data_IF_738531480975
#
_entry.id   IF_738531480975
#
_cell.length_a   1.000
_cell.length_b   1.000
_cell.length_c   1.000
_cell.angle_alpha   90.00
_cell.angle_beta   90.00
_cell.angle_gamma   90.00
#
_symmetry.space_group_name_H-M   'P 1'
#
loop_
_entity.id
_entity.type
_entity.pdbx_description
1 polymer ?
#
# COMPACT_ATOMS: atom_id res chain seq x y z
N UNK A 1 -3.31 -15.94 27.98
CA UNK A 1 -4.92 -15.77 27.68
C UNK A 1 -4.26 -15.18 26.70
N UNK A 2 -4.84 -15.79 25.19
CA UNK A 2 -5.16 -15.40 24.17
C UNK A 2 -5.84 -14.26 23.60
N UNK A 3 -5.44 -12.69 23.47
CA UNK A 3 -6.53 -12.07 22.87
C UNK A 3 -7.66 -12.07 22.19
N UNK A 4 -8.88 -12.08 22.27
CA UNK A 4 -10.07 -12.23 21.32
C UNK A 4 -10.07 -11.42 19.92
N UNK A 5 -9.65 -12.33 18.87
CA UNK A 5 -9.74 -11.08 17.68
C UNK A 5 -11.01 -10.57 17.52
N UNK A 6 -10.94 -9.45 16.65
CA UNK A 6 -11.86 -8.61 16.45
C UNK A 6 -12.65 -9.06 15.54
N UNK A 7 -14.05 -8.98 15.07
CA UNK A 7 -14.45 -8.88 13.92
C UNK A 7 -13.78 -8.70 12.34
N UNK A 8 -12.80 -6.89 12.40
CA UNK A 8 -12.27 -6.92 11.45
C UNK A 8 -10.99 -7.90 11.24
N UNK A 9 -10.28 -8.01 12.31
CA UNK A 9 -8.84 -8.68 11.77
C UNK A 9 -9.37 -10.00 11.15
N UNK A 10 -10.41 -10.63 11.88
CA UNK A 10 -10.91 -11.90 11.05
C UNK A 10 -11.12 -11.65 9.70
N UNK A 11 -11.92 -10.62 9.40
CA UNK A 11 -12.36 -10.23 8.01
C UNK A 11 -10.80 -10.03 7.33
N UNK A 12 -9.92 -9.21 7.36
CA UNK A 12 -8.71 -9.01 7.04
C UNK A 12 -7.98 -10.76 6.72
N UNK A 13 -7.89 -11.54 7.52
CA UNK A 13 -7.15 -12.60 7.54
C UNK A 13 -7.64 -13.29 6.89
N UNK A 14 -9.02 -13.30 6.40
CA UNK A 14 -9.73 -14.04 5.37
C UNK A 14 -9.73 -13.90 4.15
N UNK A 15 -9.27 -12.50 3.96
CA UNK A 15 -9.09 -11.94 2.43
C UNK A 15 -7.50 -12.04 2.18
N UNK A 16 -6.63 -11.89 2.80
CA UNK A 16 -5.24 -12.37 3.48
C UNK A 16 -5.52 -13.71 2.27
N UNK A 17 -6.22 -14.63 3.24
CA UNK A 17 -6.09 -16.51 3.13
C UNK A 17 -6.54 -16.51 1.28
N UNK A 18 -7.83 -15.66 1.07
CA UNK A 18 -8.32 -15.53 -0.23
C UNK A 18 -7.50 -15.68 -1.42
N UNK A 19 -6.05 -14.92 -1.30
CA UNK A 19 -4.91 -14.56 -2.10
C UNK A 19 -3.79 -15.80 -1.71
N UNK A 20 -3.79 -16.06 -0.83
CA UNK A 20 -3.07 -17.20 -0.28
C UNK A 20 -2.06 -17.09 0.36
N UNK A 21 -1.82 -15.89 0.83
CA UNK A 21 -0.96 -14.89 1.88
C UNK A 21 -1.53 -15.03 3.27
N UNK A 22 -0.41 -14.95 4.39
CA UNK A 22 -0.79 -14.85 5.66
C UNK A 22 -0.77 -13.41 5.89
N UNK A 23 -1.91 -13.02 6.99
CA UNK A 23 -1.40 -11.48 7.29
C UNK A 23 -0.50 -11.14 8.14
N UNK A 24 0.36 -11.84 8.55
CA UNK A 24 1.76 -11.17 9.15
C UNK A 24 2.52 -11.08 8.04
N UNK A 25 2.84 -12.16 6.96
CA UNK A 25 3.53 -11.87 5.59
C UNK A 25 2.96 -10.40 4.73
N UNK A 26 1.96 -10.36 4.77
CA UNK A 26 1.22 -8.69 4.03
C UNK A 26 1.41 -7.61 4.92
N UNK A 27 1.40 -8.06 6.00
CA UNK A 27 1.82 -7.12 7.48
C UNK A 27 3.39 -5.92 6.58
N UNK A 28 4.14 -7.34 6.61
CA UNK A 28 5.87 -6.96 6.59
C UNK A 28 5.78 -6.26 5.86
N UNK A 29 5.59 -7.17 4.45
CA UNK A 29 5.71 -6.48 3.19
C UNK A 29 4.99 -5.28 3.00
N UNK A 30 4.29 -4.85 3.66
CA UNK A 30 3.48 -3.68 3.25
C UNK A 30 3.68 -2.43 4.25
N UNK A 31 4.94 -2.59 5.38
CA UNK A 31 5.90 -1.49 6.13
C UNK A 31 6.64 -1.53 5.48
N UNK A 32 7.51 -2.48 4.24
CA UNK A 32 8.70 -1.97 3.43
C UNK A 32 8.40 -1.43 2.45
N UNK A 33 7.16 -1.39 2.02
CA UNK A 33 6.65 -0.57 0.57
C UNK A 33 6.42 0.87 0.95
N UNK A 34 5.67 1.27 1.81
CA UNK A 34 5.00 2.02 2.63
C UNK A 34 6.20 2.97 3.32
N UNK A 35 7.02 2.30 3.59
CA UNK A 35 8.51 2.96 4.33
C UNK A 35 9.10 3.48 2.62
N UNK A 36 9.17 2.51 1.81
CA UNK A 36 9.89 3.24 0.45
C UNK A 36 9.15 4.01 -0.29
N UNK A 37 7.90 4.05 -0.36
CA UNK A 37 7.28 5.17 -0.93
C UNK A 37 6.99 6.69 0.13
N UNK A 38 7.82 6.47 1.37
CA UNK A 38 7.74 7.78 1.50
C UNK A 38 8.71 8.51 1.63
N UNK A 39 9.99 7.43 1.48
CA UNK A 39 11.78 7.74 1.38
C UNK A 39 11.74 8.32 -0.33
N UNK A 40 10.92 7.60 -1.35
CA UNK A 40 10.95 8.49 -2.35
C UNK A 40 10.12 9.85 -2.69
N UNK A 41 8.89 9.59 -2.21
CA UNK A 41 8.29 11.24 -2.19
C UNK A 41 9.11 12.21 -1.30
N UNK A 42 9.71 11.98 -0.81
CA UNK A 42 10.35 12.76 0.05
C UNK A 42 11.68 13.17 0.06
N UNK A 43 12.06 12.43 -1.59
CA UNK A 43 13.10 13.32 -2.16
C UNK A 43 13.43 14.49 -2.65
N UNK A 44 14.34 15.49 -2.68
CA UNK A 44 14.41 16.74 -3.42
C UNK A 44 13.80 16.04 -4.71
N UNK A 45 12.85 17.05 -5.42
CA UNK A 45 12.45 16.93 -6.72
C UNK A 45 13.48 17.73 -7.45
N UNK A 46 14.51 17.52 -8.30
CA UNK A 46 14.72 18.46 -8.97
C UNK A 46 14.08 18.36 -10.16
N UNK A 47 13.59 20.23 -9.99
CA UNK A 47 12.80 20.05 -11.26
C UNK A 47 13.37 20.61 -12.40
N UNK A 48 13.58 19.53 -13.26
CA UNK A 48 14.22 20.03 -14.90
C UNK A 48 12.62 20.28 -15.62
N UNK A 49 13.28 21.23 -16.77
CA UNK A 49 12.36 21.95 -17.21
C UNK A 49 11.55 20.71 -18.38
N UNK A 50 11.96 19.54 -18.79
CA UNK A 50 12.08 18.27 -19.09
C UNK A 50 10.65 17.17 -18.43
N UNK A 51 10.25 17.46 -17.04
CA UNK A 51 9.81 16.78 -16.23
C UNK A 51 8.62 16.37 -17.22
N UNK A 52 7.53 16.68 -17.73
CA UNK A 52 6.39 16.08 -18.27
C UNK A 52 6.70 15.28 -19.30
N UNK A 53 8.08 14.81 -19.82
CA UNK A 53 8.51 14.50 -21.28
C UNK A 53 9.30 12.94 -20.44
N UNK A 54 9.50 13.17 -19.55
CA UNK A 54 10.64 11.95 -18.73
C UNK A 54 9.48 10.99 -17.90
N UNK A 55 8.49 12.20 -17.42
CA UNK A 55 7.15 11.68 -17.25
C UNK A 55 6.57 10.04 -17.91
N UNK A 56 6.14 10.99 -19.27
CA UNK A 56 5.55 9.97 -19.78
C UNK A 56 6.39 9.05 -20.41
N UNK A 57 7.85 9.44 -20.72
CA UNK A 57 8.43 8.03 -20.93
C UNK A 57 8.72 7.03 -19.95
N UNK A 58 8.82 7.45 -18.26
CA UNK A 58 8.73 6.48 -17.14
C UNK A 58 7.84 5.89 -16.80
N UNK A 59 5.99 6.49 -17.72
CA UNK A 59 4.78 5.78 -17.12
C UNK A 59 4.88 4.87 -18.63
N UNK A 60 5.81 4.75 -19.83
CA UNK A 60 5.36 3.68 -20.92
C UNK A 60 6.37 2.85 -20.39
N UNK A 61 7.77 3.08 -19.38
CA UNK A 61 8.76 1.92 -19.44
C UNK A 61 8.20 1.18 -18.13
N UNK A 62 7.22 1.56 -17.52
CA UNK A 62 6.89 1.29 -16.21
C UNK A 62 5.41 -0.20 -16.78
N UNK A 63 4.65 0.35 -17.69
CA UNK A 63 3.46 -0.46 -18.49
C UNK A 63 4.07 -1.72 -18.97
N UNK A 64 5.47 -1.13 -19.66
CA UNK A 64 5.97 -2.18 -20.28
C UNK A 64 6.38 -3.41 -19.02
N UNK A 65 7.65 -2.77 -17.95
CA UNK A 65 8.24 -3.66 -17.04
C UNK A 65 7.08 -4.58 -16.28
N UNK A 66 5.65 -3.94 -15.94
CA UNK A 66 4.63 -4.84 -15.38
C UNK A 66 3.98 -5.97 -16.04
N UNK A 67 3.87 -5.29 -17.39
CA UNK A 67 3.08 -6.34 -18.20
C UNK A 67 4.48 -7.60 -18.37
N UNK A 68 5.28 -6.86 -18.80
CA UNK A 68 6.37 -8.39 -18.92
C UNK A 68 6.69 -9.53 -17.72
N UNK A 69 6.16 -8.72 -16.23
CA UNK A 69 6.75 -9.54 -15.53
C UNK A 69 5.13 -10.82 -15.15
N UNK A 70 4.31 -9.56 -15.24
CA UNK A 70 2.68 -10.33 -14.89
C UNK A 70 3.03 -11.59 -16.72
N UNK A 71 3.07 -11.42 -17.65
CA UNK A 71 3.35 -12.52 -18.40
C UNK A 71 4.17 -13.52 -18.23
N UNK A 72 5.68 -13.06 -17.77
CA UNK A 72 6.23 -14.23 -17.38
C UNK A 72 6.10 -15.01 -15.82
N UNK A 73 4.61 -14.52 -15.62
CA UNK A 73 4.10 -15.48 -14.14
C UNK A 73 5.16 -15.53 -13.05
N UNK A 74 6.26 -14.66 -13.00
CA UNK A 74 6.69 -14.19 -12.00
C UNK A 74 6.31 -12.85 -10.63
N UNK A 75 5.12 -12.82 -10.98
CA UNK A 75 4.42 -12.22 -10.18
C UNK A 75 3.92 -13.35 -8.77
N UNK A 76 3.98 -14.34 -9.41
CA UNK A 76 3.56 -15.48 -7.92
C UNK A 76 5.13 -15.70 -7.27
N UNK A 77 5.91 -15.06 -7.45
CA UNK A 77 7.23 -15.36 -6.34
C UNK A 77 7.24 -13.74 -5.46
N UNK A 78 7.22 -14.28 -4.34
CA UNK A 78 7.14 -13.03 -3.24
C UNK A 78 8.18 -12.10 -3.24
N UNK A 79 9.46 -12.13 -3.84
CA UNK A 79 10.57 -11.43 -3.89
C UNK A 79 10.16 -10.45 -5.75
N UNK A 80 9.68 -10.89 -6.66
CA UNK A 80 9.14 -9.92 -7.60
C UNK A 80 7.82 -9.03 -7.41
N UNK A 81 7.25 -9.40 -6.11
CA UNK A 81 5.90 -8.75 -5.92
C UNK A 81 6.41 -6.96 -5.18
N UNK A 82 7.45 -7.42 -4.36
CA UNK A 82 7.89 -6.29 -3.27
C UNK A 82 8.45 -5.52 -4.49
N UNK A 83 9.49 -5.81 -5.44
CA UNK A 83 10.00 -5.10 -6.45
C UNK A 83 8.71 -4.40 -7.54
N UNK A 84 8.03 -4.85 -7.78
CA UNK A 84 7.16 -4.26 -8.68
C UNK A 84 6.37 -3.16 -7.77
N UNK A 85 5.69 -3.54 -6.50
CA UNK A 85 4.81 -2.81 -5.77
C UNK A 85 5.75 -1.30 -5.47
N UNK A 86 6.97 -1.40 -5.10
CA UNK A 86 7.90 -0.37 -4.54
C UNK A 86 8.21 0.39 -5.72
N UNK A 87 8.36 -0.31 -7.23
CA UNK A 87 8.58 0.57 -8.44
C UNK A 87 7.29 1.18 -8.41
N UNK A 88 6.20 1.04 -8.51
CA UNK A 88 4.51 1.51 -9.09
C UNK A 88 4.13 2.63 -7.85
N UNK A 89 4.49 2.57 -6.68
CA UNK A 89 5.19 3.68 -5.95
C UNK A 89 6.16 4.32 -5.77
N UNK A 90 6.85 4.34 -6.24
CA UNK A 90 8.01 5.42 -6.83
C UNK A 90 7.42 6.21 -7.62
N UNK A 91 5.84 6.11 -8.55
CA UNK A 91 5.68 6.88 -9.76
C UNK A 91 4.40 8.11 -8.99
N UNK A 92 4.48 8.90 -10.19
CA UNK A 92 3.86 9.70 -10.30
C UNK A 92 1.97 9.53 -10.30
N UNK A 93 1.67 8.27 -10.13
CA UNK A 93 0.48 7.47 -10.26
C UNK A 93 -0.16 7.02 -8.49
N UNK A 94 1.39 7.20 -7.75
CA UNK A 94 0.96 5.93 -6.40
C UNK A 94 -0.09 7.14 -5.85
N UNK A 95 0.18 8.21 -5.61
CA UNK A 95 -1.41 9.25 -5.11
C UNK A 95 -2.77 8.12 -5.69
N UNK A 96 -2.89 8.04 -6.51
CA UNK A 96 -4.31 7.63 -7.24
C UNK A 96 -4.37 6.17 -7.03
N UNK A 97 -3.39 5.41 -6.62
CA UNK A 97 -3.55 3.92 -6.47
C UNK A 97 -3.79 4.10 -4.82
N UNK A 98 -3.31 4.53 -4.16
CA UNK A 98 -3.17 5.07 -2.66
C UNK A 98 -4.87 5.70 -2.56
N UNK A 99 -5.00 6.21 -3.03
CA UNK A 99 -6.50 6.53 -3.13
C UNK A 99 -7.75 5.34 -3.14
N UNK A 100 -7.09 5.18 -4.75
CA UNK A 100 -8.11 4.25 -4.89
C UNK A 100 -8.14 2.87 -3.67
N UNK A 101 -7.07 2.49 -2.79
CA UNK A 101 -6.94 1.57 -2.03
C UNK A 101 -8.35 2.23 -1.14
N UNK A 102 -7.95 3.05 -0.48
CA UNK A 102 -8.80 4.04 0.47
C UNK A 102 -10.58 3.81 0.03
N UNK A 103 -10.70 4.08 -1.21
CA UNK A 103 -12.28 3.94 -1.60
C UNK A 103 -12.54 2.61 -1.69
N UNK A 104 -11.79 1.52 -2.18
CA UNK A 104 -11.83 0.13 -1.87
C UNK A 104 -12.00 -0.21 -0.42
N UNK A 105 -11.53 0.39 0.50
CA UNK A 105 -11.70 0.01 2.05
C UNK A 105 -12.91 0.83 2.41
N UNK A 106 -13.61 1.85 1.85
CA UNK A 106 -14.89 2.32 2.05
C UNK A 106 -15.88 1.13 1.05
N UNK A 107 -15.71 0.72 0.37
CA UNK A 107 -17.07 -0.14 -0.54
C UNK A 107 -16.79 -0.98 0.23
N UNK A 108 -16.25 -1.84 0.87
CA UNK A 108 -15.89 -2.97 1.61
C UNK A 108 -16.72 -2.85 3.13
N UNK A 109 -16.69 -1.67 3.51
CA UNK A 109 -17.93 -1.51 4.84
C UNK A 109 -16.20 -1.82 5.96
N UNK A 110 -15.15 -0.93 5.70
CA UNK A 110 -13.78 -0.90 6.57
C UNK A 110 -14.04 0.56 7.06
N UNK A 111 -13.57 0.12 8.72
CA UNK A 111 -12.97 1.44 9.33
C UNK A 111 -12.27 2.66 8.44
N UNK A 112 -12.40 2.84 7.45
CA UNK A 112 -11.21 3.91 6.27
C UNK A 112 -11.13 4.82 6.74
N UNK A 113 -12.14 5.81 7.56
CA UNK A 113 -11.54 6.70 8.45
C UNK A 113 -10.80 6.90 9.31
N UNK A 114 -10.96 5.45 10.13
CA UNK A 114 -9.91 5.40 11.36
C UNK A 114 -8.59 4.57 10.64
N UNK A 115 -8.11 4.63 9.70
CA UNK A 115 -7.25 3.56 8.99
C UNK A 115 -6.58 4.52 8.56
N UNK A 116 -7.31 6.09 7.37
CA UNK A 116 -6.59 6.77 6.64
C UNK A 116 -5.46 7.66 7.62
N UNK A 117 -5.61 8.27 8.71
CA UNK A 117 -4.54 9.04 9.36
C UNK A 117 -3.54 8.19 9.59
N UNK A 118 -3.89 6.87 10.22
CA UNK A 118 -3.01 5.93 10.54
C UNK A 118 -2.06 5.58 9.54
N UNK A 119 -2.44 5.43 8.33
CA UNK A 119 -1.45 5.12 7.24
C UNK A 119 -1.22 6.68 7.06
N UNK A 120 -1.68 7.76 6.79
CA UNK A 120 -1.42 8.81 6.40
C UNK A 120 0.29 9.26 7.05
N UNK A 121 -0.30 9.65 8.65
CA UNK A 121 1.08 9.89 9.61
C UNK A 121 2.04 8.83 9.94
N UNK A 122 2.08 7.14 9.33
CA UNK A 122 3.41 6.87 9.70
C UNK A 122 3.50 6.87 8.45
N UNK A 123 3.44 7.09 7.23
CA UNK A 123 4.15 6.71 6.13
C UNK A 123 3.91 7.55 4.79
N UNK A 124 2.97 8.78 4.84
CA UNK A 124 2.92 9.45 4.02
C UNK A 124 3.53 11.16 4.33
N UNK A 125 2.94 11.53 5.00
CA UNK A 125 3.18 12.56 5.95
C UNK A 125 4.94 13.13 5.85
N UNK A 126 5.31 14.44 5.39
CA UNK A 126 6.63 14.59 5.11
C UNK A 126 7.83 14.75 6.10
N UNK A 127 6.92 14.95 7.38
CA UNK A 127 8.04 14.59 8.39
C UNK A 127 7.81 12.72 8.95
N UNK A 128 8.44 12.87 9.41
CA UNK A 128 8.53 11.59 10.68
C UNK A 128 7.95 11.43 11.34
N UNK A 129 7.04 11.43 12.35
CA UNK A 129 6.19 11.73 13.50
C UNK A 129 6.84 9.88 14.24
N UNK A 130 7.37 10.03 15.81
CA UNK A 130 7.17 8.82 16.71
C UNK A 130 5.52 8.67 16.74
N UNK A 131 6.20 7.39 17.28
CA UNK A 131 4.29 6.77 17.13
C UNK A 131 3.36 7.33 18.55
N UNK A 132 4.30 7.83 19.58
CA UNK A 132 3.70 8.49 20.55
C UNK A 132 2.94 10.07 19.74
N UNK A 133 3.66 10.28 19.12
CA UNK A 133 2.93 11.86 18.07
C UNK A 133 1.69 11.49 17.77
N UNK A 134 2.12 10.55 17.10
CA UNK A 134 0.80 10.01 16.03
C UNK A 134 -0.16 9.97 16.54
N UNK A 135 -0.23 8.76 18.13
CA UNK A 135 -1.28 8.51 19.16
C UNK A 135 -1.91 9.61 19.57
N UNK A 136 -1.33 10.99 19.49
CA UNK A 136 -1.45 12.20 20.13
C UNK A 136 -2.72 13.14 19.19
N UNK A 137 -2.43 13.23 17.98
CA UNK A 137 -2.79 13.67 16.76
C UNK A 137 -4.24 13.17 16.37
N UNK A 138 -4.15 11.85 16.25
CA UNK A 138 -5.58 11.02 15.74
C UNK A 138 -6.36 10.66 17.15
N UNK A 139 -5.59 10.99 18.76
CA UNK A 139 -6.49 10.76 19.36
C UNK A 139 -6.94 9.25 19.92
N UNK A 140 -5.97 8.14 20.05
CA UNK A 140 -6.13 7.00 20.25
C UNK A 140 -5.41 6.47 21.47
N UNK A 141 -5.73 5.85 22.31
CA UNK A 141 -4.78 5.50 23.33
C UNK A 141 -4.14 3.71 22.48
N UNK A 142 -2.84 3.65 23.46
CA UNK A 142 -1.78 2.72 23.16
C UNK A 142 -2.07 1.62 22.42
N UNK A 143 -2.55 0.97 22.98
CA UNK A 143 -3.44 -0.64 22.74
C UNK A 143 -4.38 -0.42 21.52
N UNK A 144 -5.14 1.14 21.58
CA UNK A 144 -6.22 0.46 20.48
C UNK A 144 -4.91 1.19 19.03
N UNK A 145 -4.27 1.86 18.97
CA UNK A 145 -3.22 2.52 18.02
C UNK A 145 -2.76 1.33 17.40
N UNK A 146 -1.94 1.04 18.24
CA UNK A 146 -0.97 -0.78 17.94
C UNK A 146 -2.23 -1.45 16.85
N UNK A 147 -3.02 -1.87 17.72
CA UNK A 147 -3.96 -2.94 17.26
C UNK A 147 -5.16 -2.30 15.87
N UNK A 148 -5.49 -1.16 15.63
CA UNK A 148 -5.54 0.01 14.52
C UNK A 148 -4.59 -0.27 13.38
N UNK A 149 -2.84 0.25 13.95
CA UNK A 149 -1.91 0.19 12.82
C UNK A 149 -1.83 -1.16 12.20
N UNK A 150 -1.74 -1.87 12.86
CA UNK A 150 -1.48 -3.47 12.66
C UNK A 150 -2.78 -3.80 11.61
N UNK A 151 -4.09 -3.46 11.47
CA UNK A 151 -4.81 -3.56 11.01
C UNK A 151 -5.00 -3.16 9.64
N UNK A 152 -5.21 -1.56 9.80
CA UNK A 152 -5.03 -0.43 8.73
C UNK A 152 -3.92 -1.13 7.74
N UNK A 153 -2.61 -1.56 7.94
CA UNK A 153 -1.66 -1.45 7.26
C UNK A 153 -2.09 -3.21 6.59
N UNK A 154 -1.86 -4.13 6.79
CA UNK A 154 -2.61 -5.69 6.38
C UNK A 154 -3.03 -5.40 5.30
N UNK A 155 -4.38 -4.57 5.82
CA UNK A 155 -5.89 -3.98 5.07
C UNK A 155 -5.11 -3.65 3.60
N UNK A 156 -4.66 -2.35 4.13
CA UNK A 156 -3.74 -1.60 3.32
C UNK A 156 -2.96 -2.34 1.81
N UNK A 157 -2.17 -3.20 2.35
CA UNK A 157 -1.14 -4.27 1.64
C UNK A 157 -1.89 -5.05 0.78
N UNK A 158 -2.76 -6.15 1.67
CA UNK A 158 -3.89 -6.99 0.59
C UNK A 158 -4.64 -5.82 -0.31
N UNK A 159 -5.21 -5.07 -0.45
CA UNK A 159 -6.40 -4.05 -0.90
C UNK A 159 -5.45 -3.38 -1.93
N UNK A 160 -3.85 -2.85 -2.02
CA UNK A 160 -3.22 -2.68 -2.68
C UNK A 160 -2.78 -3.57 -3.80
N UNK A 161 -2.60 -5.43 -3.41
CA UNK A 161 -2.29 -6.51 -4.37
C UNK A 161 -3.66 -6.83 -4.96
N UNK A 162 -4.71 -6.36 -4.54
CA UNK A 162 -5.95 -6.50 -5.20
C UNK A 162 -5.96 -5.75 -6.42
N UNK A 163 -5.73 -4.65 -6.43
CA UNK A 163 -5.97 -2.97 -6.85
C UNK A 163 -5.15 -3.19 -7.70
N UNK A 164 -3.48 -4.12 -7.86
CA UNK A 164 -2.57 -4.16 -8.62
C UNK A 164 -3.17 -5.28 -9.64
N UNK A 165 -3.36 -6.25 -9.30
CA UNK A 165 -3.86 -7.88 -9.95
C UNK A 165 -4.59 -6.86 -11.21
N UNK A 166 -5.84 -6.38 -10.91
CA UNK A 166 -6.92 -6.06 -11.65
C UNK A 166 -6.53 -5.02 -13.00
N UNK A 167 -5.54 -3.96 -12.29
CA UNK A 167 -4.73 -3.09 -13.10
C UNK A 167 -4.03 -3.80 -14.14
N UNK A 168 -3.61 -4.94 -13.80
CA UNK A 168 -2.75 -5.71 -14.88
C UNK A 168 -3.66 -6.84 -15.49
N UNK A 169 -5.17 -7.42 -15.25
CA UNK A 169 -5.61 -7.89 -16.02
C UNK A 169 -6.41 -6.84 -17.17
N UNK A 170 -6.50 -5.30 -16.98
CA UNK A 170 -7.62 -4.68 -17.41
C UNK A 170 -6.45 -4.45 -18.64
N UNK A 171 -4.96 -4.61 -18.24
CA UNK A 171 -3.87 -4.06 -19.12
C UNK A 171 -3.92 -5.02 -20.35
N UNK A 172 -3.93 -6.34 -19.96
CA UNK A 172 -3.79 -7.46 -20.91
C UNK A 172 -4.59 -7.71 -22.02
N UNK A 173 -5.98 -7.39 -21.41
CA UNK A 173 -7.37 -7.12 -22.23
C UNK A 173 -7.67 -6.21 -23.33
N UNK A 174 -6.79 -5.01 -23.21
CA UNK A 174 -6.40 -4.19 -24.31
C UNK A 174 -5.51 -4.69 -25.44
#
# INVERSE_FOLDING_TARGET
MGQRKTKVEARIEALCANHRFSATVVFWKSVKILGRYRDIRNLPVMVTKDSNLIAEKTKSLIRDKFFKSYVRKECAKTGSLDYILSDMLSMEYADDVIDAVFERMVSMNFPAEEYRPIIYYNFIHPVELSDEEIMIEIGLSRSSYYRKKKEAITLFGILLWSEMLERCELAVNL
#
